data_IF_020717160783
#
_entry.id   IF_020717160783
#
_cell.length_a   1.000
_cell.length_b   1.000
_cell.length_c   1.000
_cell.angle_alpha   90.00
_cell.angle_beta   90.00
_cell.angle_gamma   90.00
#
_symmetry.space_group_name_H-M   'P 1'
#
loop_
_entity.id
_entity.type
_entity.pdbx_description
1 polymer ?
#
# COMPACT_ATOMS: atom_id res chain seq x y z
N UNK A 1 -4.21 -17.63 -11.93
CA UNK A 1 -3.48 -15.81 -11.79
C UNK A 1 -4.12 -15.14 -12.81
N UNK A 2 -5.12 -14.14 -12.08
CA UNK A 2 -5.30 -13.10 -13.24
C UNK A 2 -4.01 -11.84 -13.95
N UNK A 3 -4.44 -11.83 -15.33
CA UNK A 3 -3.42 -11.34 -16.06
C UNK A 3 -3.58 -9.59 -16.28
N UNK A 4 -3.00 -9.05 -15.64
CA UNK A 4 -3.58 -7.86 -15.58
C UNK A 4 -3.32 -6.67 -16.92
N UNK A 5 -4.32 -6.01 -17.36
CA UNK A 5 -4.65 -5.53 -18.81
C UNK A 5 -3.35 -4.15 -18.30
N UNK A 6 -3.00 -3.71 -19.58
CA UNK A 6 -2.60 -2.51 -19.58
C UNK A 6 -2.87 -1.43 -18.90
N UNK A 7 -4.64 -1.34 -19.11
CA UNK A 7 -5.58 -0.51 -17.91
C UNK A 7 -5.54 -0.36 -16.53
N UNK A 8 -5.33 -1.67 -15.97
CA UNK A 8 -5.03 -1.96 -14.52
C UNK A 8 -3.56 -1.31 -13.83
N UNK A 9 -2.60 -2.09 -15.02
CA UNK A 9 -1.38 -1.70 -14.77
C UNK A 9 -1.33 -0.29 -14.58
N UNK A 10 -1.59 0.63 -15.66
CA UNK A 10 -1.91 2.13 -15.70
C UNK A 10 -2.64 2.61 -14.61
N UNK A 11 -3.85 2.14 -14.31
CA UNK A 11 -4.63 2.48 -12.91
C UNK A 11 -3.70 2.32 -11.28
N UNK A 12 -3.24 1.73 -11.18
CA UNK A 12 -2.61 1.00 -10.04
C UNK A 12 -1.04 2.19 -10.00
N UNK A 13 -0.62 2.51 -11.01
CA UNK A 13 0.37 3.68 -11.07
C UNK A 13 -0.12 5.16 -10.99
N UNK A 14 -1.11 5.23 -11.82
CA UNK A 14 -1.96 6.35 -11.38
C UNK A 14 -2.38 6.78 -9.93
N UNK A 15 -2.71 5.63 -9.08
CA UNK A 15 -2.84 5.62 -7.93
C UNK A 15 -2.02 5.96 -7.26
N UNK A 16 -0.54 5.08 -7.43
CA UNK A 16 0.19 5.50 -6.43
C UNK A 16 1.51 6.72 -6.52
N UNK A 17 0.90 7.39 -8.17
CA UNK A 17 1.47 8.95 -8.31
C UNK A 17 0.38 10.04 -7.90
N UNK A 18 -0.72 9.56 -7.73
CA UNK A 18 -1.91 10.61 -6.68
C UNK A 18 -1.48 10.56 -5.56
N UNK A 19 -1.10 9.37 -4.76
CA UNK A 19 -0.40 9.13 -3.11
C UNK A 19 0.85 10.08 -3.26
N UNK A 20 1.08 9.98 -3.91
CA UNK A 20 2.71 10.73 -3.57
C UNK A 20 2.29 12.41 -3.89
N UNK A 21 1.31 12.55 -4.26
CA UNK A 21 1.27 14.10 -4.84
C UNK A 21 0.26 14.19 -3.19
N UNK A 22 -0.49 13.82 -2.99
CA UNK A 22 -1.37 13.85 -1.70
C UNK A 22 0.00 14.01 -0.26
N UNK A 23 0.37 12.84 -0.02
CA UNK A 23 2.01 12.76 0.95
C UNK A 23 2.62 14.24 1.19
N UNK A 24 3.23 14.47 -0.18
CA UNK A 24 4.11 15.85 -0.66
C UNK A 24 3.44 17.03 0.18
N UNK A 25 2.03 17.28 -0.31
CA UNK A 25 1.49 18.24 0.10
C UNK A 25 1.01 18.27 1.37
N UNK A 26 0.90 16.86 2.08
CA UNK A 26 0.66 17.29 3.54
C UNK A 26 2.02 17.30 4.48
N UNK A 27 3.41 16.80 4.10
CA UNK A 27 4.44 17.04 4.26
C UNK A 27 5.13 18.17 4.45
N UNK A 28 4.69 19.44 3.02
CA UNK A 28 4.58 20.63 2.97
C UNK A 28 4.05 21.64 3.69
N UNK A 29 2.61 21.20 4.77
CA UNK A 29 1.80 21.57 5.51
C UNK A 29 0.54 22.21 4.48
N UNK A 30 0.28 21.45 3.43
CA UNK A 30 -0.88 22.10 2.16
C UNK A 30 -1.91 21.49 2.43
N UNK A 31 -1.54 20.07 2.71
CA UNK A 31 -2.98 19.57 3.45
C UNK A 31 -3.10 18.98 4.70
N UNK A 32 -3.82 19.07 5.41
CA UNK A 32 -4.30 19.47 6.57
C UNK A 32 -4.00 17.72 7.13
N UNK A 33 -3.22 17.13 8.49
CA UNK A 33 -3.68 16.14 8.86
C UNK A 33 -5.18 15.19 8.90
N UNK A 34 -6.13 16.17 9.03
CA UNK A 34 -7.32 15.31 9.23
C UNK A 34 -7.72 15.25 7.54
N UNK A 35 -7.72 15.95 6.48
CA UNK A 35 -8.09 16.09 5.50
C UNK A 35 -7.03 14.86 4.52
N UNK A 36 -6.07 14.46 5.07
CA UNK A 36 -5.15 13.53 4.35
C UNK A 36 -5.18 12.13 5.35
N UNK A 37 -6.30 12.18 6.54
CA UNK A 37 -6.23 10.90 6.89
C UNK A 37 -7.27 10.00 6.27
N UNK A 38 -8.26 10.40 5.62
CA UNK A 38 -9.29 9.49 4.59
C UNK A 38 -8.39 9.01 3.74
N UNK A 39 -7.53 9.98 3.00
CA UNK A 39 -6.73 9.65 1.40
C UNK A 39 -5.61 8.47 1.67
N UNK A 40 -4.99 8.66 2.80
CA UNK A 40 -4.21 7.50 3.65
C UNK A 40 -4.46 6.35 3.75
N UNK A 41 -5.87 6.19 4.23
CA UNK A 41 -6.70 5.22 4.90
C UNK A 41 -7.31 4.23 3.57
N UNK A 42 -7.31 4.66 2.75
CA UNK A 42 -8.01 4.59 1.24
C UNK A 42 -6.98 3.67 0.59
N UNK A 43 -5.39 4.00 0.94
CA UNK A 43 -4.31 3.16 0.02
C UNK A 43 -3.77 2.43 1.34
N UNK A 44 -4.12 2.10 2.38
CA UNK A 44 -4.59 1.09 3.15
C UNK A 44 -3.08 1.74 4.13
N UNK A 45 -3.16 2.61 4.30
CA UNK A 45 -1.99 3.34 5.66
C UNK A 45 -2.44 3.75 6.71
N UNK A 46 -2.43 3.13 7.92
CA UNK A 46 -2.91 3.49 8.81
C UNK A 46 -1.90 4.01 10.08
N UNK A 47 -1.91 4.76 10.58
CA UNK A 47 -0.81 5.35 12.15
C UNK A 47 -1.54 4.76 13.05
N UNK A 48 -0.67 3.82 13.50
CA UNK A 48 -1.03 3.62 14.92
C UNK A 48 -0.25 4.26 15.82
N UNK A 49 -0.57 4.03 17.35
CA UNK A 49 0.31 4.74 18.39
C UNK A 49 1.59 4.99 18.10
N UNK A 50 2.51 3.74 17.59
CA UNK A 50 3.40 3.56 18.05
C UNK A 50 4.45 3.59 16.21
N UNK A 51 3.66 3.44 14.71
CA UNK A 51 3.83 3.36 13.92
C UNK A 51 3.15 3.47 12.67
N UNK A 52 3.28 3.54 11.29
CA UNK A 52 2.16 3.46 10.86
C UNK A 52 2.48 2.03 10.09
N UNK A 53 1.21 1.64 10.06
CA UNK A 53 0.87 -0.11 9.15
C UNK A 53 0.24 0.24 7.54
N UNK A 54 0.38 -0.38 6.85
CA UNK A 54 0.88 -0.98 5.34
C UNK A 54 0.05 -2.16 5.56
N UNK A 55 -1.08 -2.32 4.69
CA UNK A 55 -1.95 -3.08 4.47
C UNK A 55 -2.18 -3.38 3.00
N UNK A 56 -1.28 -4.76 1.73
CA UNK A 56 -1.34 -4.68 1.06
C UNK A 56 -2.42 -5.65 0.86
N UNK A 57 -3.03 -5.25 -0.90
CA UNK A 57 -4.37 -6.64 -1.35
C UNK A 57 -3.34 -7.32 -1.84
N UNK A 58 -4.21 -8.51 -1.60
CA UNK A 58 -3.84 -9.58 -2.61
C UNK A 58 -5.16 -10.52 -2.98
N UNK A 59 -5.92 -10.33 -4.29
CA UNK A 59 -7.42 -10.54 -4.20
C UNK A 59 -7.00 -12.19 -3.98
N UNK A 60 -7.81 -13.15 -3.84
CA UNK A 60 -8.05 -14.54 -3.89
C UNK A 60 -6.44 -15.45 -2.63
N UNK A 61 -5.75 -14.59 -2.27
CA UNK A 61 -4.45 -15.09 -1.79
C UNK A 61 -3.20 -15.35 -2.83
N UNK A 62 -3.94 -14.79 -4.06
CA UNK A 62 -2.97 -15.39 -5.11
C UNK A 62 -1.54 -14.80 -5.32
N UNK A 63 -0.39 -14.91 -5.51
CA UNK A 63 0.93 -14.02 -5.57
C UNK A 63 2.07 -14.74 -6.42
N UNK A 64 2.32 -14.32 -7.44
CA UNK A 64 3.59 -14.52 -8.38
C UNK A 64 4.60 -14.57 -7.80
N UNK A 65 6.06 -15.22 -7.72
CA UNK A 65 6.89 -15.19 -7.45
C UNK A 65 7.89 -13.41 -7.44
N UNK A 66 7.36 -12.70 -9.10
CA UNK A 66 7.70 -12.18 -8.71
C UNK A 66 7.13 -10.84 -7.45
N UNK A 67 5.92 -11.03 -7.04
CA UNK A 67 5.46 -10.09 -6.16
C UNK A 67 5.88 -10.27 -4.67
N UNK A 68 5.96 -11.94 -4.36
CA UNK A 68 6.75 -12.03 -3.28
C UNK A 68 8.52 -11.56 -2.87
N UNK A 69 9.20 -11.60 -4.30
CA UNK A 69 10.30 -11.01 -4.22
C UNK A 69 10.41 -9.51 -3.63
N UNK A 70 9.27 -8.67 -4.41
CA UNK A 70 9.11 -7.24 -4.02
C UNK A 70 8.40 -7.40 -2.61
N UNK A 71 7.67 -7.68 -2.13
CA UNK A 71 7.20 -7.44 -1.33
C UNK A 71 8.37 -8.00 -0.16
N UNK A 72 9.13 -9.01 -0.42
CA UNK A 72 10.43 -9.18 0.88
C UNK A 72 11.28 -8.37 0.94
N UNK A 73 11.72 -7.52 -0.83
CA UNK A 73 12.64 -6.35 -0.56
C UNK A 73 11.90 -4.89 0.47
N UNK A 74 10.58 -4.75 0.39
CA UNK A 74 9.50 -3.42 1.05
C UNK A 74 9.99 -4.25 2.47
N UNK A 75 10.47 -5.52 3.10
CA UNK A 75 10.30 -5.94 3.94
C UNK A 75 11.55 -5.65 4.74
N UNK A 76 12.30 -5.57 3.80
CA UNK A 76 13.97 -5.42 4.50
C UNK A 76 14.95 -4.06 4.09
N UNK A 77 13.90 -3.45 3.06
CA UNK A 77 14.51 -1.98 3.18
C UNK A 77 13.47 -0.69 3.94
N UNK A 78 12.43 -0.88 4.46
CA UNK A 78 11.24 -0.17 4.64
C UNK A 78 10.82 -0.29 6.05
N UNK A 79 10.77 -1.76 6.20
CA UNK A 79 10.01 -2.52 7.42
C UNK A 79 11.60 -3.07 8.47
N UNK A 80 11.27 -3.87 9.01
CA UNK A 80 11.96 -4.49 9.99
C UNK A 80 12.57 -6.08 9.42
N UNK A 81 12.18 -6.24 8.17
CA UNK A 81 12.35 -7.54 7.45
C UNK A 81 11.76 -8.66 7.70
N UNK A 82 10.31 -8.68 8.31
CA UNK A 82 9.78 -9.55 8.35
C UNK A 82 8.16 -8.28 8.02
N UNK A 83 7.01 -9.52 7.25
CA UNK A 83 5.92 -9.37 7.18
C UNK A 83 4.33 -10.36 7.34
N UNK A 84 3.06 -9.50 7.61
CA UNK A 84 2.40 -10.55 8.14
C UNK A 84 1.56 -11.23 7.16
N UNK A 85 1.21 -12.38 7.19
CA UNK A 85 -0.36 -12.72 6.38
C UNK A 85 -1.32 -12.32 7.46
N UNK A 86 -2.36 -11.71 6.65
CA UNK A 86 -3.88 -11.77 7.65
C UNK A 86 -4.90 -13.27 7.12
N UNK A 87 -5.60 -12.74 7.91
CA UNK A 87 -6.39 -13.77 8.01
C UNK A 87 -7.83 -13.75 6.78
N UNK A 88 -7.14 -12.21 5.95
CA UNK A 88 -8.49 -11.98 5.12
C UNK A 88 -7.01 -11.95 3.86
N UNK A 89 -6.20 -12.86 3.83
CA UNK A 89 -5.31 -13.03 2.90
C UNK A 89 -4.14 -11.95 2.32
N UNK A 90 -4.82 -11.15 3.22
CA UNK A 90 -3.38 -9.58 2.15
C UNK A 90 -2.04 -10.28 3.37
N UNK A 91 -1.06 -9.20 3.09
CA UNK A 91 0.09 -8.87 3.38
C UNK A 91 0.01 -7.65 4.44
N UNK A 92 0.68 -7.52 5.67
CA UNK A 92 0.74 -6.35 6.49
C UNK A 92 2.13 -6.00 7.14
N UNK A 93 2.14 -4.80 6.72
CA UNK A 93 3.91 -3.99 7.61
C UNK A 93 3.73 -3.14 8.57
N UNK A 94 4.13 -3.13 9.54
CA UNK A 94 3.98 -2.07 10.56
C UNK A 94 4.81 -1.12 11.06
N UNK A 95 5.95 -1.02 10.09
CA UNK A 95 7.16 -0.42 11.10
C UNK A 95 7.74 0.56 9.45
N UNK A 96 7.20 0.67 9.00
CA UNK A 96 7.35 1.74 7.52
C UNK A 96 7.17 3.12 7.60
N UNK A 97 7.91 3.90 7.60
CA UNK A 97 8.06 5.33 8.21
C UNK A 97 7.09 6.06 7.09
N UNK A 98 6.46 7.08 7.80
CA UNK A 98 5.04 7.45 6.67
C UNK A 98 5.48 8.68 5.24
N UNK A 99 6.67 8.93 5.77
CA UNK A 99 7.58 9.32 4.83
C UNK A 99 7.62 8.86 3.74
N UNK A 100 8.12 7.62 3.94
CA UNK A 100 8.62 6.90 2.92
C UNK A 100 7.00 5.98 2.06
N UNK A 101 5.90 6.41 2.37
CA UNK A 101 4.94 5.71 2.28
C UNK A 101 4.72 5.48 0.75
N UNK A 102 4.90 6.99 0.10
CA UNK A 102 4.76 7.05 -1.39
C UNK A 102 5.91 6.28 -1.93
N UNK A 103 6.90 5.67 -1.50
CA UNK A 103 8.38 5.02 -2.24
C UNK A 103 8.03 3.54 -2.44
N UNK A 104 7.14 3.18 -1.36
CA UNK A 104 6.68 1.96 -1.44
C UNK A 104 5.53 1.57 -1.93
N UNK A 105 4.75 2.44 -2.05
CA UNK A 105 3.55 2.12 -3.41
C UNK A 105 4.01 2.31 -4.93
N UNK A 106 5.07 3.05 -4.97
CA UNK A 106 5.53 2.94 -6.48
C UNK A 106 6.32 1.46 -6.44
N UNK A 107 7.02 0.83 -5.92
CA UNK A 107 7.48 -0.49 -5.20
C UNK A 107 6.19 -1.61 -5.82
N UNK A 108 4.92 -1.49 -5.29
CA UNK A 108 3.96 -1.98 -5.16
C UNK A 108 3.50 -2.13 -6.74
N UNK A 109 3.10 -0.64 -7.23
CA UNK A 109 3.01 -0.27 -7.86
C UNK A 109 3.91 -1.39 -9.63
N UNK A 110 5.13 -1.33 -9.11
CA UNK A 110 6.11 -1.89 -10.29
C UNK A 110 6.17 -3.90 -10.69
N UNK A 111 4.95 -4.38 -9.50
CA UNK A 111 4.49 -5.58 -9.55
C UNK A 111 3.18 -5.97 -9.42
N UNK A 112 2.19 -4.62 -10.05
CA UNK A 112 0.87 -4.69 -10.16
C UNK A 112 0.33 -4.49 -8.80
N UNK A 113 0.75 -4.39 -7.37
CA UNK A 113 0.19 -4.43 -5.81
C UNK A 113 -0.33 -3.12 -5.64
N UNK A 114 -0.82 -2.79 -4.91
CA UNK A 114 -1.80 -2.08 -4.45
C UNK A 114 -2.30 -2.14 -2.73
N UNK A 115 -2.01 -1.15 -1.80
CA UNK A 115 -2.82 -1.07 -0.85
C UNK A 115 -4.36 -0.45 -0.68
N UNK A 116 -4.73 0.06 -2.22
CA UNK A 116 -6.58 0.61 -2.54
C UNK A 116 -7.73 -0.60 -2.10
N UNK A 117 -8.17 0.17 -1.02
CA UNK A 117 -9.77 -0.03 -0.51
C UNK A 117 -9.24 -1.43 0.78
N UNK A 118 -8.19 -1.57 1.37
CA UNK A 118 -7.63 -2.42 2.10
C UNK A 118 -7.94 -2.20 3.40
N UNK A 119 -9.05 -1.10 3.63
CA UNK A 119 -9.30 -0.07 4.33
C UNK A 119 -10.07 0.72 4.35
N UNK A 120 -11.02 1.63 5.58
CA UNK A 120 -12.21 2.62 4.92
C UNK A 120 -13.16 1.75 5.23
N UNK A 121 -13.73 2.97 4.44
CA UNK A 121 -15.23 2.65 4.77
C UNK A 121 -15.48 2.25 3.01
N UNK A 122 -15.28 0.73 2.42
CA UNK A 122 -15.29 0.39 1.37
C UNK A 122 -15.17 -1.12 1.27
N UNK A 123 -15.39 -1.75 0.35
CA UNK A 123 -15.62 -3.34 0.11
C UNK A 123 -13.91 -3.35 0.13
N UNK A 124 -13.52 -4.67 0.56
CA UNK A 124 -12.36 -5.47 1.46
C UNK A 124 -12.18 -6.25 0.33
N UNK A 125 -10.88 -7.00 0.80
CA UNK A 125 -9.79 -8.35 0.14
C UNK A 125 -11.44 -9.46 -0.12
N UNK A 126 -11.34 -9.86 -1.66
CA UNK A 126 -12.32 -10.72 -1.88
C UNK A 126 -11.78 -12.27 -2.07
N UNK A 127 -11.58 -13.17 -1.38
CA UNK A 127 -11.15 -14.57 -0.97
C UNK A 127 -11.77 -15.61 -1.56
#
# INVERSE_FOLDING_TARGET
MYQYTEFDKQFVRQRAAQFRDQLERNLAGKLGDDEFRPLRLQNGWYVQRHAPMLRVAVPYGEMSSKQIRQLAKIAREYDRGYAHFTTRQNVQYNWIPLAKSADVMDLLAEVNMHGIQTSGNCIRNIT
#
